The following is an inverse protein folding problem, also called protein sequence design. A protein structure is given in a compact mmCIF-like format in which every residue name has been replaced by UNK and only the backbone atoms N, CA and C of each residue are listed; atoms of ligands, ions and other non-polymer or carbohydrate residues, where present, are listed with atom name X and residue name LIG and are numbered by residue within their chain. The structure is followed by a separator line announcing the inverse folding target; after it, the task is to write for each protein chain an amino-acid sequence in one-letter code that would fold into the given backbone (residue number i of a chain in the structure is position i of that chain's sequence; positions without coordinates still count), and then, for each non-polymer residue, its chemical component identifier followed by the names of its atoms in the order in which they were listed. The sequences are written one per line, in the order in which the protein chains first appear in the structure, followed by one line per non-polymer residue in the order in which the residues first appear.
data_IF_942644660030
#
_entry.id   IF_942644660030
#
_cell.length_a   1.000
_cell.length_b   1.000
_cell.length_c   1.000
_cell.angle_alpha   90.00
_cell.angle_beta   90.00
_cell.angle_gamma   90.00
#
_symmetry.space_group_name_H-M   'P 1'
#
loop_
_entity.id
_entity.type
_entity.pdbx_description
1 polymer ?
#
# COMPACT_ATOMS: atom_id res chain seq x y z
N UNK A 1 11.83 -23.78 47.47
CA UNK A 1 11.66 -22.32 46.84
C UNK A 1 11.96 -21.39 45.74
N UNK A 2 12.76 -20.69 46.04
CA UNK A 2 14.02 -19.60 45.79
C UNK A 2 14.69 -20.39 44.20
N UNK A 3 14.47 -21.28 44.05
CA UNK A 3 14.52 -22.02 42.71
C UNK A 3 13.26 -21.77 41.66
N UNK A 4 12.26 -21.86 41.36
CA UNK A 4 10.80 -22.06 41.14
C UNK A 4 11.00 -20.63 40.87
N UNK A 5 11.14 -19.45 41.87
CA UNK A 5 10.97 -18.27 41.27
C UNK A 5 11.70 -17.77 40.56
N UNK A 6 13.13 -18.02 40.31
CA UNK A 6 14.16 -17.88 39.49
C UNK A 6 13.64 -17.71 38.15
N UNK A 7 13.27 -19.70 38.04
CA UNK A 7 12.47 -19.53 36.68
C UNK A 7 11.40 -19.17 35.99
N UNK A 8 10.36 -18.66 37.01
CA UNK A 8 9.08 -18.00 36.56
C UNK A 8 9.78 -16.29 36.29
N UNK A 9 10.89 -16.04 37.05
CA UNK A 9 11.17 -14.18 36.61
C UNK A 9 12.05 -14.39 35.12
N UNK A 10 12.82 -15.40 34.94
CA UNK A 10 13.27 -15.90 33.60
C UNK A 10 12.37 -15.88 32.41
N UNK A 11 11.37 -16.45 33.17
CA UNK A 11 10.56 -16.87 31.31
C UNK A 11 9.58 -15.88 31.26
N UNK A 12 9.22 -14.98 32.26
CA UNK A 12 8.52 -13.75 32.11
C UNK A 12 9.14 -12.39 31.67
N UNK A 13 10.22 -12.77 31.80
CA UNK A 13 11.27 -11.74 31.24
C UNK A 13 11.63 -12.16 29.56
N UNK A 14 11.46 -13.52 29.28
CA UNK A 14 11.65 -14.07 28.03
C UNK A 14 10.37 -14.04 27.13
N UNK A 15 9.19 -13.84 27.74
CA UNK A 15 7.90 -13.52 27.11
C UNK A 15 7.63 -12.21 26.71
N UNK A 16 7.92 -11.35 27.65
CA UNK A 16 7.93 -10.12 27.22
C UNK A 16 9.04 -9.18 26.06
N UNK A 17 10.07 -10.13 25.51
CA UNK A 17 10.91 -9.56 24.32
C UNK A 17 10.25 -10.33 23.21
N UNK A 18 9.19 -11.24 23.02
CA UNK A 18 8.70 -11.46 21.68
C UNK A 18 7.49 -10.95 21.36
N UNK A 19 6.55 -9.97 21.94
CA UNK A 19 5.37 -9.41 22.14
C UNK A 19 5.62 -7.79 21.35
N UNK A 20 6.84 -7.59 21.63
CA UNK A 20 7.45 -6.44 20.62
C UNK A 20 7.02 -6.64 19.65
N UNK A 21 5.57 -7.24 18.49
CA UNK A 21 4.90 -7.20 17.10
C UNK A 21 5.52 -5.60 16.35
N UNK A 22 6.73 -5.41 16.36
CA UNK A 22 7.23 -4.88 15.64
C UNK A 22 6.51 -4.43 14.18
N UNK A 23 5.51 -2.66 14.49
CA UNK A 23 4.83 -2.59 13.59
C UNK A 23 6.17 -2.68 12.23
N UNK A 24 5.83 -3.42 11.03
CA UNK A 24 6.79 -3.61 10.29
C UNK A 24 6.16 -2.49 9.19
N UNK A 25 7.24 -1.54 8.75
CA UNK A 25 6.74 -0.82 7.68
C UNK A 25 6.87 -0.76 6.61
N UNK A 26 6.75 -1.52 5.31
CA UNK A 26 7.04 -1.18 4.18
C UNK A 26 6.93 -0.37 3.58
N UNK A 27 7.34 0.54 2.46
CA UNK A 27 7.64 1.62 1.90
C UNK A 27 8.38 1.83 0.04
N UNK A 28 7.06 1.95 -0.37
CA UNK A 28 7.44 1.80 -1.81
C UNK A 28 7.62 3.17 -2.55
N UNK A 29 8.55 3.77 -2.68
CA UNK A 29 9.33 4.59 -3.44
C UNK A 29 8.83 4.64 -5.21
N UNK A 30 8.19 6.25 -5.76
CA UNK A 30 8.00 6.11 -6.68
C UNK A 30 7.94 7.32 -7.23
N UNK A 31 8.51 7.97 -8.88
CA UNK A 31 9.18 9.13 -9.19
C UNK A 31 8.05 8.79 -10.54
N UNK A 32 7.42 9.76 -10.52
CA UNK A 32 6.40 10.37 -11.87
C UNK A 32 6.75 11.49 -12.69
N UNK A 33 7.08 11.03 -13.72
CA UNK A 33 7.56 11.72 -14.68
C UNK A 33 6.39 12.16 -15.59
N UNK A 34 5.96 13.80 -15.41
CA UNK A 34 4.29 13.92 -15.79
C UNK A 34 4.71 14.47 -17.49
N UNK A 35 5.97 14.27 -18.47
CA UNK A 35 6.40 13.96 -19.15
C UNK A 35 5.36 12.86 -19.99
N UNK A 36 5.68 11.75 -19.31
CA UNK A 36 5.06 10.75 -19.96
C UNK A 36 3.18 10.48 -19.78
N UNK A 37 2.72 11.64 -19.20
CA UNK A 37 1.05 11.50 -19.34
C UNK A 37 0.80 12.47 -20.35
N UNK A 38 -0.50 11.77 -21.18
CA UNK A 38 -0.64 11.66 -22.11
C UNK A 38 -2.20 12.30 -22.43
N UNK A 39 -2.83 12.93 -23.32
CA UNK A 39 -4.56 13.28 -23.28
C UNK A 39 -4.60 13.27 -24.91
N UNK A 40 -6.36 11.93 -24.67
CA UNK A 40 -6.41 11.62 -26.30
C UNK A 40 -7.96 12.16 -26.18
N UNK A 41 -8.57 12.55 -27.32
CA UNK A 41 -9.54 12.86 -27.13
C UNK A 41 -10.79 11.46 -28.33
N UNK A 42 -11.51 10.77 -26.52
CA UNK A 42 -12.02 9.67 -27.18
C UNK A 42 -13.53 9.35 -27.35
N UNK A 43 -15.03 9.17 -28.48
CA UNK A 43 -16.00 9.17 -28.56
C UNK A 43 -16.44 7.95 -27.96
N UNK A 44 -17.26 8.05 -26.93
CA UNK A 44 -17.93 6.53 -26.64
C UNK A 44 -19.16 7.01 -26.52
N UNK A 45 -20.18 6.24 -26.94
CA UNK A 45 -21.91 6.57 -26.71
C UNK A 45 -22.42 7.82 -27.17
N UNK A 46 -21.67 7.97 -28.52
CA UNK A 46 -22.21 9.29 -29.46
C UNK A 46 -21.60 10.69 -28.13
N UNK A 47 -20.65 10.83 -27.37
CA UNK A 47 -20.53 11.68 -26.71
C UNK A 47 -19.11 11.97 -27.00
N UNK A 48 -18.25 12.81 -27.00
CA UNK A 48 -16.87 13.27 -26.68
C UNK A 48 -16.07 13.38 -25.49
N UNK A 49 -15.27 12.77 -24.98
CA UNK A 49 -14.23 12.66 -23.85
C UNK A 49 -13.04 12.52 -23.85
N UNK A 50 -12.56 13.63 -22.82
CA UNK A 50 -10.59 13.24 -22.93
C UNK A 50 -10.21 12.32 -22.22
N UNK A 51 -9.45 11.52 -22.77
CA UNK A 51 -9.16 10.17 -22.13
C UNK A 51 -7.97 10.68 -21.62
N UNK A 52 -7.09 10.11 -20.10
CA UNK A 52 -5.78 10.36 -19.70
C UNK A 52 -5.22 9.32 -19.97
N UNK A 53 -3.92 8.75 -20.69
CA UNK A 53 -3.26 7.50 -20.36
C UNK A 53 -1.66 7.91 -19.53
N UNK A 54 -0.97 7.34 -19.01
CA UNK A 54 -0.05 7.07 -18.44
C UNK A 54 1.16 6.18 -19.13
N UNK A 55 2.23 6.39 -19.87
CA UNK A 55 2.81 5.41 -20.23
C UNK A 55 3.37 4.49 -19.25
N UNK A 56 3.05 3.03 -19.50
CA UNK A 56 3.85 2.01 -18.14
C UNK A 56 2.37 2.25 -16.77
N UNK A 57 1.00 2.54 -16.74
CA UNK A 57 0.21 2.68 -16.01
C UNK A 57 -0.90 1.79 -16.63
N UNK A 58 -2.22 1.23 -15.50
CA UNK A 58 -3.01 0.74 -16.27
C UNK A 58 -4.62 1.03 -16.11
N UNK A 59 -4.73 1.24 -17.19
CA UNK A 59 -6.45 2.03 -17.25
C UNK A 59 -7.21 1.84 -16.62
N UNK A 60 -8.02 1.89 -15.58
CA UNK A 60 -9.04 1.60 -14.74
C UNK A 60 -10.13 2.39 -14.74
N UNK A 61 -11.72 2.19 -14.57
CA UNK A 61 -12.59 2.30 -14.69
C UNK A 61 -13.83 1.48 -14.05
N UNK A 62 -14.76 2.01 -13.16
CA UNK A 62 -15.81 1.46 -12.43
C UNK A 62 -17.08 1.56 -13.31
N UNK A 63 -17.79 1.14 -13.24
CA UNK A 63 -18.92 1.23 -14.43
C UNK A 63 -19.65 2.53 -13.80
N UNK A 64 -19.60 3.87 -14.82
CA UNK A 64 -19.86 5.18 -14.58
C UNK A 64 -19.02 5.80 -14.31
N UNK A 65 -17.73 5.77 -14.00
CA UNK A 65 -16.92 6.48 -13.68
C UNK A 65 -15.91 6.90 -14.65
N UNK A 66 -14.67 7.95 -14.86
CA UNK A 66 -13.96 8.30 -15.92
C UNK A 66 -12.68 7.49 -15.93
N UNK A 67 -12.37 6.82 -17.31
CA UNK A 67 -11.01 5.69 -17.68
C UNK A 67 -10.17 6.55 -16.88
N UNK A 68 -9.24 6.04 -15.67
CA UNK A 68 -8.05 6.42 -15.13
C UNK A 68 -6.70 6.25 -15.32
N UNK A 69 -5.39 6.49 -15.09
CA UNK A 69 -4.05 5.47 -14.97
C UNK A 69 -3.92 5.21 -13.83
N UNK A 70 -3.66 4.18 -13.36
CA UNK A 70 -3.16 3.37 -11.90
C UNK A 70 -2.15 3.24 -11.68
N UNK A 71 -1.36 2.67 -10.86
CA UNK A 71 -0.18 1.92 -10.59
C UNK A 71 -0.63 1.03 -9.35
N UNK A 72 -0.75 -0.23 -9.39
CA UNK A 72 -1.34 -1.21 -8.60
C UNK A 72 0.80 -1.86 -7.80
N UNK A 73 0.79 -0.77 -6.26
CA UNK A 73 1.65 -1.48 -5.60
C UNK A 73 1.06 -2.65 -4.63
N UNK A 74 1.69 -3.58 -4.53
CA UNK A 74 1.29 -4.61 -3.99
C UNK A 74 2.28 -4.73 -3.04
N UNK A 75 2.06 -4.79 -1.44
CA UNK A 75 2.84 -5.07 -0.13
C UNK A 75 2.04 -6.61 0.37
N UNK A 76 3.36 -7.07 0.76
CA UNK A 76 3.03 -8.90 1.56
C UNK A 76 2.37 -8.14 3.23
N UNK A 77 1.35 -8.63 2.95
CA UNK A 77 0.65 -8.59 5.07
C UNK A 77 0.64 -9.61 5.22
N UNK A 78 1.25 -9.84 6.54
CA UNK A 78 1.51 -11.23 7.30
C UNK A 78 -0.15 -11.74 7.43
N UNK A 79 -0.04 -12.81 7.88
CA UNK A 79 -1.33 -13.62 8.21
C UNK A 79 -1.52 -13.33 9.54
N UNK A 80 -3.12 -13.04 9.54
CA UNK A 80 -3.70 -12.99 11.22
C UNK A 80 -3.38 -11.35 11.71
N UNK A 81 -2.26 -10.31 11.04
CA UNK A 81 -2.34 -9.08 11.29
C UNK A 81 -3.81 -8.34 10.69
N UNK A 82 -5.06 -7.92 11.56
CA UNK A 82 -5.14 -6.39 11.43
C UNK A 82 -5.35 -5.05 11.59
N UNK A 83 -5.73 -3.94 10.61
CA UNK A 83 -5.68 -2.65 10.63
C UNK A 83 -4.41 -2.82 10.44
N UNK A 84 -4.09 -3.01 8.73
CA UNK A 84 -2.83 -2.19 7.99
C UNK A 84 -3.34 -0.75 7.73
N UNK A 85 -2.25 0.20 7.75
CA UNK A 85 -2.79 1.03 7.49
C UNK A 85 -1.77 1.69 6.16
N UNK A 86 -2.18 2.43 5.27
CA UNK A 86 -1.69 2.73 3.31
C UNK A 86 -1.79 4.19 3.92
N UNK A 87 -0.46 5.17 4.11
CA UNK A 87 -0.27 6.03 4.01
C UNK A 87 0.70 6.25 2.18
N UNK A 88 -0.22 7.60 1.58
CA UNK A 88 0.46 8.31 0.53
C UNK A 88 0.83 9.11 1.01
N UNK A 89 2.55 9.38 0.87
CA UNK A 89 3.02 11.14 0.93
C UNK A 89 3.77 11.30 -0.45
N UNK A 90 3.56 12.61 -0.73
CA UNK A 90 3.73 12.92 -2.32
C UNK A 90 5.05 14.22 -2.03
N UNK A 91 6.09 14.56 -2.30
CA UNK A 91 6.83 15.79 -2.58
C UNK A 91 7.17 16.46 -4.22
N UNK A 92 6.33 17.06 -3.88
CA UNK A 92 6.27 17.94 -5.54
C UNK A 92 7.25 18.74 -5.45
#
# INVERSE_FOLDING_TARGET
MRKLTYLLTSLATAITGILAAQARSEQAVRTYDTSALCSKGVTAEGVQYTRLSWEGLEMTASPGEPELPVEYVRFLVPVYTNNFTATVSGVT
#
